data_IF_412249229737
#
_entry.id   IF_412249229737
#
_cell.length_a   1.000
_cell.length_b   1.000
_cell.length_c   1.000
_cell.angle_alpha   90.00
_cell.angle_beta   90.00
_cell.angle_gamma   90.00
#
_symmetry.space_group_name_H-M   'P 1'
#
loop_
_entity.id
_entity.type
_entity.pdbx_description
1 polymer ?
#
# COMPACT_ATOMS: atom_id res chain seq x y z
N UNK A 1 -50.41 -30.72 16.77
CA UNK A 1 -50.36 -30.18 15.24
C UNK A 1 -49.79 -29.19 15.16
N UNK A 2 -48.34 -29.05 15.44
CA UNK A 2 -47.63 -27.78 15.21
C UNK A 2 -47.20 -27.19 13.90
N UNK A 3 -47.56 -26.09 13.54
CA UNK A 3 -47.48 -25.73 12.25
C UNK A 3 -46.17 -24.98 12.17
N UNK A 4 -45.57 -25.47 11.08
CA UNK A 4 -43.86 -24.86 10.47
C UNK A 4 -43.53 -23.56 10.25
N UNK A 5 -43.28 -22.88 11.22
CA UNK A 5 -42.60 -21.39 10.85
C UNK A 5 -41.70 -21.20 9.64
N UNK A 6 -42.08 -20.93 8.53
CA UNK A 6 -41.80 -21.16 6.87
C UNK A 6 -41.09 -19.62 7.30
N UNK A 7 -39.70 -19.60 7.87
CA UNK A 7 -38.40 -18.41 7.31
C UNK A 7 -38.70 -17.69 6.33
N UNK A 8 -39.24 -16.75 6.28
CA UNK A 8 -39.56 -15.21 5.70
C UNK A 8 -38.04 -14.88 5.18
N UNK A 9 -37.68 -15.44 3.75
CA UNK A 9 -36.19 -15.02 3.16
C UNK A 9 -36.59 -13.30 2.81
N UNK A 10 -36.17 -12.37 4.03
CA UNK A 10 -36.38 -10.93 2.94
C UNK A 10 -35.75 -10.81 2.28
N UNK A 11 -36.84 -10.26 0.92
CA UNK A 11 -35.70 -9.63 -0.06
C UNK A 11 -34.72 -8.74 0.18
N UNK A 12 -33.49 -9.30 -0.41
CA UNK A 12 -32.31 -8.13 -0.29
C UNK A 12 -32.55 -6.50 -0.99
N UNK A 13 -33.25 -6.29 -0.83
CA UNK A 13 -33.71 -4.85 -1.32
C UNK A 13 -32.80 -3.78 -1.32
N UNK A 14 -32.22 -3.75 -2.46
CA UNK A 14 -31.36 -2.28 -2.83
C UNK A 14 -30.12 -2.76 -2.65
N UNK A 15 -29.62 -3.65 -3.63
CA UNK A 15 -27.91 -3.38 -3.93
C UNK A 15 -27.86 -1.68 -4.57
N UNK A 16 -27.82 -1.24 -3.23
CA UNK A 16 -27.42 0.31 -3.45
C UNK A 16 -25.57 -0.24 -4.16
N UNK A 17 -25.78 0.43 -5.67
CA UNK A 17 -24.43 -0.04 -5.93
C UNK A 17 -23.40 1.40 -5.99
N UNK A 18 -22.71 1.24 -4.31
CA UNK A 18 -22.01 1.86 -3.90
C UNK A 18 -21.06 2.26 -4.99
N UNK A 19 -21.11 3.54 -5.59
CA UNK A 19 -19.74 3.65 -6.79
C UNK A 19 -18.87 4.58 -5.80
N UNK A 20 -17.62 4.67 -6.09
CA UNK A 20 -16.67 5.12 -5.40
C UNK A 20 -16.51 6.32 -6.42
N UNK A 21 -16.34 7.38 -5.75
CA UNK A 21 -16.24 8.78 -6.13
C UNK A 21 -15.13 9.03 -7.39
N UNK A 22 -15.64 9.63 -8.65
CA UNK A 22 -14.60 9.19 -9.80
C UNK A 22 -13.25 10.34 -9.07
N UNK A 23 -13.34 10.96 -8.30
CA UNK A 23 -11.98 11.81 -7.87
C UNK A 23 -11.66 10.89 -7.04
N UNK A 24 -11.61 9.80 -6.09
CA UNK A 24 -11.10 9.62 -5.34
C UNK A 24 -9.82 8.41 -6.20
N UNK A 25 -8.61 8.91 -5.42
CA UNK A 25 -7.31 8.37 -5.46
C UNK A 25 -6.54 7.41 -5.03
N UNK A 26 -5.96 6.36 -5.24
CA UNK A 26 -5.11 5.33 -4.27
C UNK A 26 -3.81 6.07 -3.96
N UNK A 27 -3.55 6.29 -2.55
CA UNK A 27 -1.88 6.58 -2.11
C UNK A 27 -1.20 5.64 -2.53
N UNK A 28 0.30 5.78 -1.97
CA UNK A 28 1.41 5.05 -2.66
C UNK A 28 1.26 3.87 -1.49
N UNK A 29 1.82 2.54 -2.37
CA UNK A 29 2.07 1.73 -1.02
C UNK A 29 2.97 1.76 0.20
N UNK A 30 2.38 1.83 1.64
CA UNK A 30 3.54 1.78 2.60
C UNK A 30 4.25 0.25 3.05
N UNK A 31 5.21 0.39 3.21
CA UNK A 31 6.05 -0.92 3.38
C UNK A 31 7.08 -0.90 4.28
N UNK A 32 7.10 -1.53 5.62
CA UNK A 32 7.53 -1.07 6.65
C UNK A 32 9.11 -2.44 6.40
N UNK A 33 10.53 -1.57 7.03
CA UNK A 33 11.56 -2.00 6.55
C UNK A 33 12.48 -1.84 8.20
N UNK A 34 13.57 -2.65 8.26
CA UNK A 34 14.56 -3.26 9.26
C UNK A 34 15.28 -2.19 9.17
N UNK A 35 15.90 -1.87 7.70
CA UNK A 35 17.01 -0.84 7.40
C UNK A 35 16.95 0.01 6.32
N UNK A 36 16.80 1.45 7.01
CA UNK A 36 16.35 2.15 5.71
C UNK A 36 17.62 2.81 4.63
N UNK A 37 18.43 2.43 5.19
CA UNK A 37 19.37 2.12 4.39
C UNK A 37 19.96 1.42 3.59
N UNK A 38 20.12 0.46 3.48
CA UNK A 38 19.49 -1.07 2.51
C UNK A 38 18.74 -0.96 1.96
N UNK A 39 17.16 -0.09 2.73
CA UNK A 39 15.89 0.26 1.66
C UNK A 39 16.66 1.08 0.17
N UNK A 40 17.23 2.37 0.95
CA UNK A 40 17.43 3.09 -0.26
C UNK A 40 18.28 2.85 -0.69
N UNK A 41 19.38 2.38 -0.93
CA UNK A 41 20.44 1.82 -1.52
C UNK A 41 20.02 1.59 -3.30
N UNK A 42 19.17 -0.01 -2.25
CA UNK A 42 18.08 -0.72 -3.28
C UNK A 42 17.09 0.31 -4.36
N UNK A 43 16.61 0.89 -3.81
CA UNK A 43 15.38 1.64 -4.41
C UNK A 43 16.02 2.93 -5.64
N UNK A 44 17.05 3.74 -5.04
CA UNK A 44 18.35 4.26 -5.48
C UNK A 44 18.97 3.96 -6.46
N UNK A 45 19.74 3.20 -6.10
CA UNK A 45 20.77 2.47 -6.94
C UNK A 45 19.92 1.49 -8.16
N UNK A 46 19.02 0.60 -7.92
CA UNK A 46 19.12 -0.60 -8.79
C UNK A 46 17.47 0.35 -9.19
N UNK A 47 16.62 1.35 -9.12
CA UNK A 47 15.32 1.74 -9.68
C UNK A 47 15.19 3.09 -9.93
N UNK A 48 16.28 3.73 -9.39
CA UNK A 48 16.91 5.20 -9.75
C UNK A 48 15.62 5.88 -9.49
N UNK A 49 14.82 5.59 -8.37
CA UNK A 49 13.89 6.57 -7.41
C UNK A 49 14.72 7.10 -6.26
N UNK A 50 14.25 8.41 -6.15
CA UNK A 50 14.87 9.51 -5.09
C UNK A 50 14.09 9.92 -4.14
N UNK A 51 14.23 10.31 -3.03
CA UNK A 51 13.45 10.72 -1.88
C UNK A 51 12.78 12.04 -2.45
N UNK A 52 11.25 12.14 -2.31
CA UNK A 52 10.53 13.13 -2.44
C UNK A 52 10.43 14.11 -1.22
N UNK A 53 10.21 13.21 0.18
CA UNK A 53 10.25 13.79 1.74
C UNK A 53 10.78 12.54 2.57
N UNK A 54 10.57 13.32 4.11
CA UNK A 54 10.86 12.67 4.54
C UNK A 54 10.52 13.57 6.08
N UNK A 55 9.55 12.43 7.13
CA UNK A 55 8.89 12.74 8.17
C UNK A 55 8.35 11.71 9.19
N UNK A 56 8.62 11.91 10.34
CA UNK A 56 7.67 11.59 11.32
C UNK A 56 6.18 11.11 11.03
N UNK A 57 5.90 9.71 11.05
CA UNK A 57 4.40 9.40 11.25
C UNK A 57 3.80 9.75 12.74
N UNK A 58 3.09 10.63 12.44
CA UNK A 58 1.88 10.99 13.52
C UNK A 58 1.49 10.01 14.64
N UNK A 59 1.04 8.99 14.11
CA UNK A 59 0.58 8.05 14.39
C UNK A 59 1.46 7.32 15.26
N UNK A 60 2.43 6.92 14.97
CA UNK A 60 2.97 5.57 15.47
C UNK A 60 4.94 6.00 15.92
N UNK A 61 4.87 7.32 15.34
CA UNK A 61 6.40 8.44 15.51
C UNK A 61 7.53 7.69 14.34
N UNK A 62 7.51 6.55 13.92
CA UNK A 62 7.97 5.87 12.91
C UNK A 62 8.64 6.97 11.75
N UNK A 63 9.66 6.75 11.61
CA UNK A 63 10.45 7.37 9.96
C UNK A 63 9.64 6.81 8.98
N UNK A 64 9.01 8.07 7.92
CA UNK A 64 8.55 7.64 7.13
C UNK A 64 9.52 8.49 5.65
N UNK A 65 9.71 7.73 4.79
CA UNK A 65 10.57 8.23 3.78
C UNK A 65 9.63 7.93 2.69
N UNK A 66 9.19 8.63 1.27
CA UNK A 66 8.45 8.64 0.47
C UNK A 66 9.41 8.51 -0.74
N UNK A 67 9.54 7.80 -1.81
CA UNK A 67 10.31 7.67 -2.86
C UNK A 67 9.28 7.85 -4.34
N UNK A 68 10.00 8.41 -5.13
CA UNK A 68 9.61 8.43 -6.20
C UNK A 68 10.61 8.64 -7.64
N UNK A 69 10.04 8.37 -8.96
CA UNK A 69 11.08 8.85 -10.08
C UNK A 69 11.39 10.38 -10.21
N UNK A 70 12.61 11.03 -10.77
CA UNK A 70 12.83 12.51 -10.78
C UNK A 70 11.74 13.32 -11.04
N UNK A 71 10.51 13.23 -12.28
CA UNK A 71 9.60 13.77 -12.66
C UNK A 71 8.47 13.45 -11.41
N UNK A 72 8.43 12.46 -10.92
CA UNK A 72 7.06 12.50 -9.92
C UNK A 72 6.57 13.48 -9.13
N UNK A 73 5.08 14.17 -9.24
CA UNK A 73 5.26 14.94 -8.17
C UNK A 73 4.65 14.38 -7.05
N UNK A 74 4.44 13.06 -6.78
CA UNK A 74 3.80 11.97 -5.53
C UNK A 74 5.05 11.33 -5.22
N UNK A 75 5.07 11.02 -4.19
CA UNK A 75 5.66 9.38 -3.98
C UNK A 75 5.24 8.21 -4.68
N UNK A 76 5.53 6.90 -4.88
CA UNK A 76 5.36 6.06 -5.75
C UNK A 76 5.26 4.97 -4.47
N UNK A 77 6.64 5.12 -3.64
CA UNK A 77 6.17 4.20 -2.58
C UNK A 77 6.49 4.80 -1.51
N UNK A 78 6.45 4.67 -0.60
CA UNK A 78 6.43 4.76 1.13
C UNK A 78 7.29 4.04 1.63
N UNK A 79 8.29 4.06 2.35
CA UNK A 79 9.35 3.23 3.55
C UNK A 79 9.12 3.60 4.80
N UNK A 80 8.50 2.98 5.52
CA UNK A 80 7.96 3.09 7.24
C UNK A 80 9.20 2.45 7.69
N UNK A 81 10.43 3.40 8.60
CA UNK A 81 11.47 2.49 9.09
C UNK A 81 10.86 2.00 10.91
N UNK A 82 11.08 0.75 10.72
CA UNK A 82 11.09 0.52 12.09
C UNK A 82 11.94 -0.56 12.58
N UNK A 83 13.28 0.39 13.19
CA UNK A 83 14.45 -0.95 13.59
C UNK A 83 13.73 -2.20 14.00
N UNK A 84 14.40 -3.15 13.90
CA UNK A 84 14.56 -4.39 14.24
C UNK A 84 12.90 -5.51 13.87
N UNK A 85 12.53 -4.60 13.11
CA UNK A 85 11.11 -5.03 12.39
C UNK A 85 11.83 -6.96 11.61
N UNK A 86 10.78 -7.67 12.14
CA UNK A 86 10.90 -9.01 11.78
C UNK A 86 10.29 -9.41 9.84
N UNK A 87 11.34 -10.45 9.51
CA UNK A 87 10.86 -10.20 8.41
C UNK A 87 9.96 -11.29 7.99
N UNK A 88 8.71 -11.00 6.98
CA UNK A 88 7.81 -11.69 6.89
C UNK A 88 7.71 -12.96 6.44
N UNK A 89 7.20 -14.15 6.61
CA UNK A 89 7.41 -14.98 6.15
C UNK A 89 6.77 -14.97 4.72
N UNK A 90 7.33 -16.04 3.77
CA UNK A 90 6.72 -15.99 2.85
C UNK A 90 5.46 -16.35 2.51
N UNK A 91 4.65 -17.50 3.08
CA UNK A 91 3.04 -17.34 3.65
C UNK A 91 2.22 -16.58 4.18
N UNK A 92 2.62 -15.19 4.58
CA UNK A 92 2.16 -14.23 5.15
C UNK A 92 0.74 -13.68 3.97
N UNK A 93 -0.13 -13.31 5.06
CA UNK A 93 -2.04 -12.65 3.80
C UNK A 93 -1.39 -11.46 3.57
N UNK A 94 -0.50 -10.38 3.58
CA UNK A 94 0.49 -9.48 3.22
C UNK A 94 0.18 -8.56 1.96
N UNK A 95 1.18 -7.84 1.93
CA UNK A 95 1.30 -7.37 0.20
C UNK A 95 1.87 -8.22 -0.48
N UNK A 96 1.73 -8.73 -1.45
CA UNK A 96 2.36 -10.05 -1.79
C UNK A 96 3.62 -9.89 -2.48
N UNK A 97 2.96 -8.43 -3.52
CA UNK A 97 3.68 -8.00 -4.71
C UNK A 97 3.25 -6.04 -5.50
N UNK A 98 3.48 -5.73 -5.45
CA UNK A 98 3.72 -4.29 -6.43
C UNK A 98 4.45 -4.36 -7.78
N UNK A 99 3.96 -3.69 -8.20
CA UNK A 99 4.94 -2.64 -9.34
C UNK A 99 4.50 -1.47 -10.01
N UNK A 100 5.73 -1.19 -10.19
CA UNK A 100 6.22 0.38 -11.02
C UNK A 100 6.44 0.32 -12.26
N UNK A 101 5.26 1.39 -12.71
CA UNK A 101 5.26 1.81 -13.68
C UNK A 101 6.56 2.53 -14.74
N UNK A 102 7.05 2.07 -15.52
CA UNK A 102 8.47 2.70 -16.16
C UNK A 102 7.64 3.20 -17.59
N UNK A 103 7.96 4.52 -17.54
CA UNK A 103 7.82 5.21 -19.14
C UNK A 103 8.46 4.10 -20.14
N UNK A 104 9.19 3.94 -20.53
CA UNK A 104 10.52 3.06 -20.89
C UNK A 104 11.10 1.53 -20.81
N UNK A 105 10.42 1.01 -21.36
CA UNK A 105 11.16 -0.71 -21.60
C UNK A 105 12.53 -0.78 -22.03
N UNK A 106 13.43 -0.15 -22.46
CA UNK A 106 14.48 -0.32 -23.46
C UNK A 106 14.95 -1.83 -23.29
N UNK A 107 15.09 -2.58 -24.15
CA UNK A 107 15.00 -4.23 -24.21
C UNK A 107 16.80 -4.30 -23.94
#
# INVERSE_FOLDING_TARGET
>A
MTATETARIRPVDDFRTYKMPASMQLGPPTIRISSLQRALSFYEENMRLEVKGQHQDNEDGLDRVGLGFHDSKRPLLILKHRPNAKNTPHDFAGLYHYAILVQDRKA
#
